data_IF_722009429761
#
_entry.id   IF_722009429761
#
_cell.length_a   1.000
_cell.length_b   1.000
_cell.length_c   1.000
_cell.angle_alpha   90.00
_cell.angle_beta   90.00
_cell.angle_gamma   90.00
#
_symmetry.space_group_name_H-M   'P 1'
#
loop_
_entity.id
_entity.type
_entity.pdbx_description
1 polymer ?
#
# COMPACT_ATOMS: atom_id res chain seq x y z
N UNK A 1 -28.36 26.03 8.31
CA UNK A 1 -27.19 25.94 7.95
C UNK A 1 -27.22 25.33 5.97
N UNK A 2 -27.36 25.80 4.98
CA UNK A 2 -27.98 26.08 3.78
C UNK A 2 -26.22 25.72 3.11
N UNK A 3 -26.15 23.94 3.32
CA UNK A 3 -25.31 23.80 2.52
C UNK A 3 -24.62 23.77 0.78
N UNK A 4 -24.46 24.35 -0.19
CA UNK A 4 -24.92 24.56 -1.62
C UNK A 4 -23.59 23.63 -2.06
N UNK A 5 -23.64 22.35 -2.79
CA UNK A 5 -22.86 21.21 -3.36
C UNK A 5 -23.15 21.68 -4.77
N UNK A 6 -21.66 22.46 -5.20
CA UNK A 6 -21.77 22.46 -6.84
C UNK A 6 -21.39 21.36 -7.11
N UNK A 7 -21.86 20.57 -7.89
CA UNK A 7 -21.36 19.05 -8.94
C UNK A 7 -20.97 19.37 -10.12
N UNK A 8 -19.73 19.55 -10.34
CA UNK A 8 -18.80 19.58 -12.04
C UNK A 8 -19.09 18.57 -12.56
N UNK A 9 -20.40 18.53 -13.73
CA UNK A 9 -20.64 17.27 -14.00
C UNK A 9 -19.64 17.40 -15.56
N UNK A 10 -18.87 16.99 -15.69
CA UNK A 10 -18.09 16.57 -17.09
C UNK A 10 -19.22 16.23 -18.25
N UNK A 11 -19.11 16.38 -18.64
CA UNK A 11 -19.83 16.31 -20.44
C UNK A 11 -19.36 15.81 -21.10
N UNK A 12 -19.49 14.39 -21.52
CA UNK A 12 -19.18 13.65 -22.60
C UNK A 12 -20.13 12.94 -23.09
N UNK A 13 -20.85 13.54 -24.80
CA UNK A 13 -21.52 12.70 -25.73
C UNK A 13 -23.30 13.60 -24.67
N UNK A 14 -24.01 13.61 -26.07
CA UNK A 14 -25.67 14.58 -26.34
C UNK A 14 -26.07 13.48 -25.67
N UNK A 15 -27.00 13.32 -24.50
CA UNK A 15 -28.05 12.79 -23.93
C UNK A 15 -28.99 14.43 -23.23
N UNK A 16 -30.17 13.94 -23.74
CA UNK A 16 -31.30 14.98 -22.90
C UNK A 16 -31.33 15.14 -22.10
N UNK A 17 -31.44 16.72 -21.55
CA UNK A 17 -31.34 16.83 -19.94
C UNK A 17 -32.42 16.22 -19.63
N UNK A 18 -32.60 15.39 -18.60
CA UNK A 18 -33.53 14.78 -18.02
C UNK A 18 -33.61 15.69 -15.94
N UNK A 19 -34.51 16.64 -16.12
CA UNK A 19 -34.10 17.57 -15.02
C UNK A 19 -35.61 16.26 -13.80
N UNK A 20 -33.90 15.79 -12.69
CA UNK A 20 -34.91 15.38 -11.95
C UNK A 20 -35.61 16.06 -10.57
N UNK A 21 -36.26 16.42 -10.35
CA UNK A 21 -36.82 17.45 -9.03
C UNK A 21 -36.77 16.04 -8.02
N UNK A 22 -35.82 16.38 -6.72
CA UNK A 22 -35.97 15.63 -5.81
C UNK A 22 -36.57 15.94 -4.95
N UNK A 23 -37.16 15.34 -4.67
CA UNK A 23 -38.45 15.46 -2.99
C UNK A 23 -37.50 15.78 -1.86
N UNK A 24 -38.23 16.24 -0.91
CA UNK A 24 -37.26 16.21 0.45
C UNK A 24 -36.14 15.72 0.86
N UNK A 25 -35.17 16.20 0.70
CA UNK A 25 -33.82 14.84 0.99
C UNK A 25 -33.72 13.76 2.22
N UNK A 26 -34.18 12.88 1.84
CA UNK A 26 -33.42 12.07 2.59
C UNK A 26 -31.72 11.81 2.37
N UNK A 27 -30.87 11.94 3.23
CA UNK A 27 -29.88 12.33 3.44
C UNK A 27 -28.94 11.26 2.63
N UNK A 28 -28.79 10.74 1.62
CA UNK A 28 -28.26 9.83 0.95
C UNK A 28 -26.58 9.90 1.09
N UNK A 29 -25.96 9.61 2.07
CA UNK A 29 -24.65 9.36 1.98
C UNK A 29 -24.17 8.69 0.87
N UNK A 30 -23.76 10.54 -0.16
CA UNK A 30 -22.51 10.02 -1.12
C UNK A 30 -21.58 8.92 -0.50
N UNK A 31 -21.24 7.91 -0.84
CA UNK A 31 -19.44 7.74 -0.87
C UNK A 31 -18.99 8.89 -1.83
N UNK A 32 -17.83 9.58 -0.58
CA UNK A 32 -17.29 10.65 -1.31
C UNK A 32 -15.91 9.68 -2.06
N UNK A 33 -15.15 10.53 -3.02
CA UNK A 33 -14.25 9.96 -3.46
C UNK A 33 -13.59 9.12 -1.88
N UNK A 34 -13.62 7.81 -2.29
CA UNK A 34 -12.74 6.63 -1.40
C UNK A 34 -11.15 8.07 -1.64
N UNK A 35 -10.59 8.68 -1.08
CA UNK A 35 -9.31 8.92 -0.70
C UNK A 35 -8.68 7.66 -0.78
N UNK A 36 -7.62 7.16 -1.08
CA UNK A 36 -7.20 6.31 -1.30
C UNK A 36 -6.00 6.43 -0.74
N UNK A 37 -5.93 6.56 0.85
CA UNK A 37 -4.87 6.48 1.81
C UNK A 37 -3.26 6.41 1.36
N UNK A 38 -2.58 6.80 1.26
CA UNK A 38 -1.43 6.97 0.44
C UNK A 38 -0.95 6.04 1.64
N UNK A 39 -0.86 4.91 2.21
CA UNK A 39 -0.65 4.34 2.91
C UNK A 39 1.32 4.16 2.90
N UNK A 40 2.16 4.75 3.36
CA UNK A 40 3.67 4.73 3.77
C UNK A 40 4.04 3.97 4.63
N UNK A 41 4.31 2.80 4.56
CA UNK A 41 5.14 1.95 5.49
C UNK A 41 6.25 2.03 5.94
N UNK A 42 6.88 2.81 6.73
CA UNK A 42 8.45 3.62 7.26
C UNK A 42 8.71 2.75 7.97
N UNK A 43 9.97 2.19 7.58
CA UNK A 43 11.02 1.38 8.59
C UNK A 43 12.49 2.06 7.96
N UNK A 44 13.42 1.55 9.07
CA UNK A 44 14.67 1.97 9.23
C UNK A 44 15.47 0.81 8.17
N UNK A 45 16.87 0.88 8.04
CA UNK A 45 17.47 0.50 7.14
C UNK A 45 17.79 -0.78 7.67
N UNK A 46 18.03 -0.94 8.92
CA UNK A 46 18.39 -2.68 9.55
C UNK A 46 17.03 -3.41 10.08
N UNK A 47 15.47 -2.75 9.66
CA UNK A 47 14.74 -3.75 9.77
C UNK A 47 13.77 -4.20 8.88
N UNK A 48 13.34 -5.24 9.18
CA UNK A 48 12.65 -6.16 8.09
C UNK A 48 10.89 -6.61 8.45
N UNK A 49 10.23 -6.76 8.19
CA UNK A 49 8.66 -6.72 8.17
C UNK A 49 8.15 -7.64 7.13
N UNK A 50 7.37 -8.86 8.08
CA UNK A 50 6.73 -9.81 7.05
C UNK A 50 5.18 -9.11 6.54
N UNK A 51 4.92 -9.19 5.81
CA UNK A 51 3.19 -8.87 5.15
C UNK A 51 2.80 -10.66 4.43
N UNK A 52 1.11 -10.08 4.41
CA UNK A 52 0.66 -11.41 3.77
C UNK A 52 -0.45 -10.55 2.94
N UNK A 53 -0.93 -11.32 1.77
CA UNK A 53 -1.78 -10.04 1.02
C UNK A 53 -3.17 -11.41 1.09
N UNK A 54 -4.04 -11.07 1.44
CA UNK A 54 -5.59 -11.32 1.45
C UNK A 54 -6.25 -11.04 0.31
N UNK A 55 -6.79 -11.55 -0.79
CA UNK A 55 -7.10 -11.09 -2.00
C UNK A 55 -8.36 -11.42 -1.78
N UNK A 56 -9.49 -10.62 -1.57
CA UNK A 56 -11.33 -10.64 -1.40
C UNK A 56 -11.78 -10.33 -3.02
N UNK A 57 -12.58 -11.30 -3.09
CA UNK A 57 -13.77 -11.31 -4.11
C UNK A 57 -14.78 -10.11 -4.01
N UNK A 58 -15.44 -9.69 -5.60
CA UNK A 58 -16.44 -8.78 -5.26
C UNK A 58 -17.48 -9.19 -4.24
N UNK A 59 -17.49 -10.45 -4.05
CA UNK A 59 -18.65 -10.64 -2.45
C UNK A 59 -18.31 -10.18 -1.62
N UNK A 60 -16.98 -9.85 -1.31
CA UNK A 60 -16.12 -9.52 0.33
C UNK A 60 -15.90 -11.12 0.66
N UNK A 61 -15.82 -12.20 0.09
CA UNK A 61 -15.08 -13.67 0.38
C UNK A 61 -13.81 -13.78 -0.06
N UNK A 62 -12.75 -14.48 0.74
CA UNK A 62 -11.28 -14.77 0.00
C UNK A 62 -11.27 -15.41 -1.64
N UNK A 63 -10.58 -14.80 -2.59
CA UNK A 63 -10.29 -15.20 -3.57
C UNK A 63 -9.64 -16.24 -3.91
N UNK A 64 -9.84 -17.15 -4.95
CA UNK A 64 -9.05 -18.09 -4.84
C UNK A 64 -7.72 -17.68 -6.08
N UNK A 65 -6.64 -17.26 -5.17
CA UNK A 65 -5.06 -17.85 -6.12
C UNK A 65 -5.09 -18.68 -6.67
N UNK A 66 -4.61 -18.45 -8.27
CA UNK A 66 -3.87 -19.19 -9.11
C UNK A 66 -2.83 -19.85 -8.41
N UNK A 67 -1.95 -20.87 -7.99
CA UNK A 67 -0.48 -21.16 -7.68
C UNK A 67 0.29 -21.15 -9.04
N UNK A 68 1.26 -20.52 -8.43
CA UNK A 68 2.58 -19.90 -8.34
C UNK A 68 2.62 -18.82 -10.15
N UNK A 69 1.63 -18.23 -9.81
CA UNK A 69 1.19 -16.68 -9.99
C UNK A 69 1.82 -15.45 -9.47
N UNK A 70 1.62 -15.85 -7.88
CA UNK A 70 1.75 -14.84 -7.05
C UNK A 70 3.64 -14.68 -7.39
N UNK A 71 3.83 -12.64 -7.62
CA UNK A 71 5.35 -12.70 -7.42
C UNK A 71 5.28 -10.95 -6.95
N UNK A 72 6.05 -10.78 -6.04
CA UNK A 72 6.38 -9.87 -5.65
C UNK A 72 7.63 -9.09 -6.08
N UNK A 73 7.45 -7.99 -6.92
CA UNK A 73 8.91 -7.54 -6.94
C UNK A 73 8.77 -5.55 -6.50
N UNK A 74 10.00 -5.14 -6.02
CA UNK A 74 11.06 -3.90 -5.97
C UNK A 74 10.83 -2.88 -6.46
N UNK A 75 10.80 -2.11 -6.81
CA UNK A 75 10.82 -0.75 -7.86
C UNK A 75 12.52 -0.62 -7.40
N UNK A 76 13.07 -0.55 -6.59
CA UNK A 76 14.30 -0.31 -6.15
C UNK A 76 14.81 -1.27 -5.39
N UNK A 77 15.24 -2.36 -5.77
CA UNK A 77 16.22 -3.23 -5.30
C UNK A 77 17.41 -3.04 -4.49
N UNK A 78 17.88 -2.03 -4.96
CA UNK A 78 19.17 -1.55 -3.87
C UNK A 78 18.63 -0.54 -2.28
N UNK A 79 17.16 0.05 -2.45
CA UNK A 79 16.61 0.33 -1.64
C UNK A 79 16.02 -1.09 -0.52
N UNK A 80 14.76 -1.33 -1.24
CA UNK A 80 13.62 -2.57 -0.64
C UNK A 80 14.10 -4.30 -1.42
N UNK A 81 14.27 -4.70 -0.53
CA UNK A 81 14.29 -6.57 -0.96
C UNK A 81 13.02 -7.29 -0.63
N UNK A 82 12.31 -8.14 -1.70
CA UNK A 82 11.73 -8.73 -0.86
C UNK A 82 11.56 -10.32 -1.47
N UNK A 83 11.12 -11.02 -0.31
CA UNK A 83 11.72 -12.52 -0.32
C UNK A 83 10.39 -13.18 0.08
N UNK A 84 10.02 -14.36 -0.99
CA UNK A 84 9.15 -15.08 -0.68
C UNK A 84 9.26 -16.61 -0.03
N UNK A 85 9.38 -16.52 1.74
CA UNK A 85 10.03 -17.25 2.08
C UNK A 85 9.10 -18.77 2.39
N UNK A 86 7.84 -18.79 2.58
CA UNK A 86 7.00 -19.55 2.94
C UNK A 86 6.52 -20.33 1.37
N UNK A 87 6.77 -22.06 1.23
CA UNK A 87 6.57 -22.39 -0.13
C UNK A 87 5.38 -22.64 0.05
N UNK A 88 4.62 -22.99 1.08
CA UNK A 88 3.56 -23.47 1.59
C UNK A 88 2.06 -22.26 0.91
N UNK A 89 3.04 -21.08 1.50
CA UNK A 89 2.09 -19.57 1.36
C UNK A 89 2.70 -19.02 0.50
N UNK A 90 2.31 -18.82 -1.16
CA UNK A 90 2.74 -17.94 -2.06
C UNK A 90 2.36 -16.64 -1.78
N UNK A 91 1.08 -16.07 -1.10
CA UNK A 91 1.14 -14.66 -0.41
C UNK A 91 1.44 -13.61 0.28
N UNK A 92 2.45 -14.93 1.28
CA UNK A 92 3.48 -13.93 2.52
C UNK A 92 4.73 -13.79 1.73
N UNK A 93 5.16 -12.41 2.33
CA UNK A 93 6.46 -11.89 1.60
C UNK A 93 7.42 -11.00 3.25
N UNK A 94 8.35 -11.44 2.78
CA UNK A 94 9.36 -10.86 4.19
C UNK A 94 9.99 -9.72 3.34
N UNK A 95 9.69 -8.31 4.02
CA UNK A 95 10.47 -7.33 3.06
C UNK A 95 11.71 -6.92 3.69
N UNK A 96 12.91 -6.40 3.28
CA UNK A 96 13.82 -6.00 4.03
C UNK A 96 14.67 -4.32 3.53
N UNK A 97 14.73 -3.75 4.54
CA UNK A 97 15.65 -2.57 4.09
C UNK A 97 16.72 -2.95 3.58
N UNK A 98 17.39 -1.97 2.72
CA UNK A 98 18.84 -2.34 2.29
C UNK A 98 19.51 -1.04 2.46
N UNK A 99 18.72 -0.21 2.05
CA UNK A 99 19.42 1.54 1.74
C UNK A 99 18.38 2.56 2.51
N UNK A 100 18.75 3.79 2.16
CA UNK A 100 17.76 4.66 3.10
C UNK A 100 17.21 5.57 1.92
N UNK A 101 16.01 5.54 1.01
CA UNK A 101 15.02 5.63 -0.13
C UNK A 101 13.52 5.42 0.32
N UNK A 102 13.06 5.59 -0.80
CA UNK A 102 11.48 5.10 -1.07
C UNK A 102 11.71 4.12 -2.14
N UNK A 103 10.74 3.14 -2.10
CA UNK A 103 10.18 2.41 -3.01
C UNK A 103 9.23 1.96 -2.81
N UNK A 104 8.92 1.09 -3.77
CA UNK A 104 7.27 0.26 -3.84
C UNK A 104 7.39 -1.15 -4.35
N UNK A 105 6.73 -1.79 -3.46
CA UNK A 105 6.78 -2.88 -3.67
C UNK A 105 5.31 -3.59 -4.36
N UNK A 106 5.45 -4.61 -5.18
CA UNK A 106 3.91 -4.43 -6.30
C UNK A 106 4.03 -5.88 -5.86
N UNK A 107 2.56 -6.59 -5.85
CA UNK A 107 2.48 -7.98 -5.91
C UNK A 107 1.16 -8.58 -7.34
N UNK A 108 1.66 -9.11 -8.02
CA UNK A 108 1.35 -9.61 -9.12
C UNK A 108 0.63 -11.02 -9.02
N UNK A 109 -0.50 -11.23 -9.57
CA UNK A 109 -0.90 -12.86 -8.84
C UNK A 109 -2.58 -12.68 -9.99
N UNK A 110 -2.70 -14.04 -10.11
CA UNK A 110 -4.02 -14.17 -11.40
C UNK A 110 -4.77 -14.66 -9.86
N UNK A 111 -6.04 -14.03 -9.67
CA UNK A 111 -7.52 -14.79 -8.97
C UNK A 111 -8.43 -15.05 -9.72
N UNK A 112 -9.28 -15.80 -9.13
CA UNK A 112 -10.98 -15.70 -9.55
C UNK A 112 -11.32 -14.43 -8.53
N UNK A 113 -11.77 -13.68 -8.86
CA UNK A 113 -12.77 -12.10 -8.15
C UNK A 113 -14.09 -12.42 -8.25
N UNK A 114 -14.29 -13.41 -9.18
CA UNK A 114 -15.85 -13.65 -9.25
C UNK A 114 -16.53 -13.82 -10.63
N UNK A 115 -15.88 -13.31 -11.80
CA UNK A 115 -16.07 -13.29 -13.02
C UNK A 115 -15.59 -13.82 -13.79
N UNK A 116 -14.49 -14.68 -13.27
CA UNK A 116 -13.31 -15.44 -13.95
C UNK A 116 -11.95 -14.76 -13.42
N UNK A 117 -10.87 -15.69 -13.58
CA UNK A 117 -9.32 -15.42 -13.81
C UNK A 117 -8.75 -14.37 -13.98
N UNK A 118 -8.46 -13.22 -13.36
CA UNK A 118 -7.87 -12.12 -13.76
C UNK A 118 -6.54 -11.89 -13.36
N UNK A 119 -5.51 -11.38 -13.81
CA UNK A 119 -4.37 -10.29 -13.55
C UNK A 119 -4.83 -9.53 -12.12
N UNK A 120 -4.21 -9.23 -11.31
CA UNK A 120 -4.22 -8.39 -10.13
C UNK A 120 -2.83 -8.06 -10.04
N UNK A 121 -3.19 -6.57 -9.48
CA UNK A 121 -1.57 -5.58 -9.23
C UNK A 121 -2.07 -5.34 -7.93
N UNK A 122 -1.45 -4.83 -6.79
CA UNK A 122 -1.34 -4.18 -5.74
C UNK A 122 0.00 -3.55 -5.43
N UNK A 123 -0.03 -2.56 -4.90
CA UNK A 123 1.07 -2.04 -4.35
C UNK A 123 1.54 -1.43 -2.96
N UNK A 124 2.36 -1.14 -2.83
CA UNK A 124 2.61 -1.09 -1.08
C UNK A 124 3.87 0.12 -1.00
N UNK A 125 3.66 1.33 -0.94
CA UNK A 125 4.90 2.14 -0.66
C UNK A 125 5.49 2.36 0.60
N UNK A 126 6.90 2.40 0.59
CA UNK A 126 8.06 2.18 1.11
C UNK A 126 8.84 3.36 1.53
N UNK A 127 8.95 4.11 2.79
CA UNK A 127 10.16 5.22 3.44
C UNK A 127 11.25 4.13 3.87
N UNK A 128 12.35 3.80 3.09
CA UNK A 128 13.27 3.39 4.44
C UNK A 128 14.07 4.99 5.15
N UNK A 129 14.47 4.79 6.05
CA UNK A 129 15.23 5.72 6.74
C UNK A 129 16.56 5.46 7.42
N UNK A 130 17.42 6.27 7.59
CA UNK A 130 18.74 6.01 7.29
C UNK A 130 18.55 5.79 9.22
N UNK A 131 19.43 5.24 9.75
CA UNK A 131 19.66 4.30 11.42
C UNK A 131 19.84 5.40 11.80
N UNK A 132 19.55 6.34 12.34
CA UNK A 132 20.19 7.13 13.36
C UNK A 132 20.45 7.01 14.85
N UNK A 133 21.74 7.03 14.62
CA UNK A 133 22.82 6.99 16.25
C UNK A 133 21.78 7.82 17.50
N UNK A 134 21.08 7.22 17.95
CA UNK A 134 20.04 8.22 18.90
C UNK A 134 20.67 8.50 20.49
N UNK A 135 22.09 8.05 20.56
CA UNK A 135 22.87 8.12 21.98
C UNK A 135 24.07 7.53 21.48
N UNK A 136 25.10 7.66 22.50
CA UNK A 136 26.41 7.46 22.64
C UNK A 136 26.83 7.43 24.00
N UNK A 137 27.74 6.28 24.26
CA UNK A 137 28.37 6.47 25.47
C UNK A 137 29.77 6.82 25.38
N UNK A 138 30.25 7.85 25.62
CA UNK A 138 32.06 8.09 25.73
C UNK A 138 32.62 7.66 27.15
N UNK A 139 32.95 6.82 27.01
CA UNK A 139 34.47 6.50 27.84
C UNK A 139 35.44 6.74 28.00
N UNK A 140 36.23 7.80 28.94
CA UNK A 140 37.51 7.77 29.05
C UNK A 140 38.48 7.39 29.73
N UNK A 141 39.71 7.36 29.92
CA UNK A 141 40.71 6.63 30.47
C UNK A 141 40.70 7.34 31.70
N UNK A 142 41.54 6.81 32.27
CA UNK A 142 42.10 8.00 33.98
C UNK A 142 43.34 8.74 33.42
N UNK A 143 43.20 10.05 33.53
CA UNK A 143 44.04 10.88 33.13
C UNK A 143 45.67 10.47 33.81
N UNK A 144 46.16 10.99 32.39
CA UNK A 144 47.68 10.79 32.71
C UNK A 144 48.20 12.11 32.89
N UNK A 145 49.20 12.16 33.56
CA UNK A 145 49.89 13.48 33.50
C UNK A 145 50.57 13.53 32.00
N UNK A 146 50.64 15.24 31.35
CA UNK A 146 51.36 15.02 29.97
C UNK A 146 52.62 15.11 30.19
N UNK A 147 54.34 14.80 29.78
CA UNK A 147 55.25 15.20 29.63
C UNK A 147 55.42 16.54 29.49
#
# INVERSE_FOLDING_TARGET
MKVQITVHVWRWWKAPLVLWTFGPAREQRIPGPVLQEIHMTEMSETQMVSGEVTPISKRGNPAKVQAGSVRFVSSDSSVLTATQDDPANEMKVTVKAVAPGAARLSCKFDADLGDGVTDVELFEDFSIIGGQAIGGTMKFGPPSEQP
#
